data_IF_481110651680
#
_entry.id   IF_481110651680
#
_cell.length_a   1.000
_cell.length_b   1.000
_cell.length_c   1.000
_cell.angle_alpha   90.00
_cell.angle_beta   90.00
_cell.angle_gamma   90.00
#
_symmetry.space_group_name_H-M   'P 1'
#
loop_
_entity.id
_entity.type
_entity.pdbx_description
1 polymer ?
#
# COMPACT_ATOMS: atom_id res chain seq x y z
N UNK A 1 40.59 16.49 -53.76
CA UNK A 1 40.21 15.34 -55.14
C UNK A 1 39.88 14.07 -54.61
N UNK A 2 38.43 13.98 -54.58
CA UNK A 2 37.59 13.05 -54.45
C UNK A 2 37.93 11.61 -55.75
N UNK A 3 37.67 10.26 -55.52
CA UNK A 3 36.45 10.16 -56.38
C UNK A 3 35.40 9.15 -55.43
N UNK A 4 34.20 9.67 -55.44
CA UNK A 4 33.18 8.44 -56.38
C UNK A 4 33.03 6.94 -56.53
N UNK A 5 32.54 6.83 -56.08
CA UNK A 5 30.61 6.11 -56.42
C UNK A 5 30.66 4.60 -56.51
N UNK A 6 29.03 4.69 -56.15
CA UNK A 6 28.38 3.61 -56.59
C UNK A 6 27.65 2.70 -55.53
N UNK A 7 26.70 2.38 -55.41
CA UNK A 7 25.25 2.15 -56.70
C UNK A 7 24.38 1.21 -55.90
N UNK A 8 23.08 1.74 -55.70
CA UNK A 8 21.96 0.69 -55.87
C UNK A 8 21.72 0.19 -55.60
N UNK A 9 20.49 -0.41 -54.79
CA UNK A 9 19.24 -0.98 -55.40
C UNK A 9 17.66 -1.32 -54.24
N UNK A 10 17.55 -0.62 -55.04
CA UNK A 10 15.62 -0.96 -54.37
C UNK A 10 15.18 -2.04 -54.17
N UNK A 11 14.95 -2.96 -53.20
CA UNK A 11 13.88 -3.89 -53.77
C UNK A 11 12.56 -3.49 -53.07
N UNK A 12 11.61 -3.41 -53.87
CA UNK A 12 10.52 -3.30 -53.71
C UNK A 12 9.97 -4.96 -53.49
N UNK A 13 9.01 -4.57 -52.35
CA UNK A 13 8.71 -6.48 -51.83
C UNK A 13 6.91 -5.75 -51.73
N UNK A 14 6.55 -6.62 -53.09
CA UNK A 14 4.97 -6.82 -53.24
C UNK A 14 4.07 -7.60 -51.78
N UNK A 15 3.70 -6.54 -51.66
CA UNK A 15 2.04 -7.33 -50.76
C UNK A 15 1.26 -8.08 -51.20
N UNK A 16 1.34 -9.17 -51.26
CA UNK A 16 -0.14 -10.17 -51.59
C UNK A 16 -0.98 -9.74 -50.50
N UNK A 17 -2.43 -9.03 -51.22
CA UNK A 17 -3.77 -9.28 -50.49
C UNK A 17 -4.12 -10.78 -50.78
N UNK A 18 -4.65 -11.29 -49.36
CA UNK A 18 -5.74 -12.39 -49.11
C UNK A 18 -6.68 -12.00 -49.09
N UNK A 19 -7.65 -12.10 -49.99
CA UNK A 19 -9.10 -12.10 -49.63
C UNK A 19 -9.87 -13.35 -49.10
N UNK A 20 -9.92 -13.01 -47.57
CA UNK A 20 -11.00 -14.35 -46.86
C UNK A 20 -12.22 -13.68 -47.05
N UNK A 21 -12.87 -14.24 -47.56
CA UNK A 21 -14.29 -14.51 -47.97
C UNK A 21 -15.15 -15.22 -46.67
N UNK A 22 -15.08 -14.60 -45.83
CA UNK A 22 -16.40 -15.20 -44.54
C UNK A 22 -17.64 -15.42 -44.57
N UNK A 23 -18.24 -16.73 -44.71
CA UNK A 23 -19.63 -17.00 -45.06
C UNK A 23 -20.68 -16.57 -43.39
N UNK A 24 -21.81 -16.58 -43.97
CA UNK A 24 -22.50 -16.14 -42.71
C UNK A 24 -22.93 -17.13 -41.45
N UNK A 25 -22.35 -18.02 -41.56
CA UNK A 25 -22.94 -18.94 -40.23
C UNK A 25 -22.34 -18.58 -39.27
N UNK A 26 -21.24 -17.63 -38.90
CA UNK A 26 -20.34 -17.83 -37.77
C UNK A 26 -21.24 -16.79 -36.97
N UNK A 27 -21.61 -15.41 -37.10
CA UNK A 27 -22.49 -14.36 -36.38
C UNK A 27 -23.43 -15.21 -35.25
N UNK A 28 -23.91 -16.21 -35.63
CA UNK A 28 -25.29 -16.58 -34.56
C UNK A 28 -24.57 -16.86 -33.18
N UNK A 29 -23.85 -18.13 -34.03
CA UNK A 29 -22.78 -18.63 -32.33
C UNK A 29 -22.57 -17.79 -31.40
N UNK A 30 -22.22 -16.91 -31.89
CA UNK A 30 -21.48 -15.43 -31.08
C UNK A 30 -22.39 -15.07 -29.90
N UNK A 31 -23.29 -14.67 -31.01
CA UNK A 31 -24.60 -13.56 -30.25
C UNK A 31 -24.86 -14.98 -28.93
N UNK A 32 -25.03 -16.55 -29.16
CA UNK A 32 -25.98 -16.96 -28.28
C UNK A 32 -24.74 -17.16 -26.75
N UNK A 33 -23.55 -17.17 -27.32
CA UNK A 33 -22.34 -17.08 -26.47
C UNK A 33 -22.03 -15.85 -25.30
N UNK A 34 -22.80 -14.78 -25.74
CA UNK A 34 -22.97 -13.50 -25.33
C UNK A 34 -24.02 -13.22 -24.38
N UNK A 35 -25.43 -14.11 -25.10
CA UNK A 35 -26.24 -14.41 -23.74
C UNK A 35 -26.48 -15.07 -23.43
N UNK A 36 -25.58 -16.01 -22.80
CA UNK A 36 -25.29 -16.87 -21.81
C UNK A 36 -24.29 -16.41 -20.73
N UNK A 37 -23.71 -15.64 -21.09
CA UNK A 37 -22.92 -15.43 -20.39
C UNK A 37 -23.33 -14.01 -19.16
N UNK A 38 -24.29 -13.36 -19.72
CA UNK A 38 -24.57 -12.57 -19.48
C UNK A 38 -25.95 -12.25 -18.20
N UNK A 39 -26.22 -13.98 -18.51
CA UNK A 39 -27.68 -14.27 -17.51
C UNK A 39 -26.38 -15.22 -16.05
N UNK A 40 -25.52 -15.80 -16.02
CA UNK A 40 -24.58 -15.79 -15.02
C UNK A 40 -24.12 -14.85 -13.98
N UNK A 41 -23.92 -13.65 -14.73
CA UNK A 41 -23.52 -12.63 -14.00
C UNK A 41 -24.28 -11.76 -13.04
N UNK A 42 -25.55 -12.11 -13.91
CA UNK A 42 -26.60 -11.07 -13.13
C UNK A 42 -27.28 -11.84 -12.02
N UNK A 43 -27.25 -13.34 -12.21
CA UNK A 43 -27.94 -14.25 -10.83
C UNK A 43 -26.76 -14.17 -10.02
N UNK A 44 -25.67 -14.22 -10.08
CA UNK A 44 -24.46 -14.48 -9.12
C UNK A 44 -24.65 -12.61 -7.75
N UNK A 45 -25.15 -11.84 -8.20
CA UNK A 45 -25.56 -10.68 -7.80
C UNK A 45 -26.40 -10.25 -6.55
N UNK A 46 -27.57 -11.28 -6.69
CA UNK A 46 -28.72 -10.52 -6.18
C UNK A 46 -29.06 -11.94 -4.83
N UNK A 47 -27.86 -12.53 -4.39
CA UNK A 47 -27.84 -13.05 -3.21
C UNK A 47 -26.67 -12.92 -2.34
N UNK A 48 -26.42 -11.67 -2.41
CA UNK A 48 -25.90 -10.78 -1.06
C UNK A 48 -26.57 -10.21 -0.32
N UNK A 49 -27.62 -11.72 0.38
CA UNK A 49 -28.33 -11.39 1.63
C UNK A 49 -27.04 -10.99 2.75
N UNK A 50 -26.97 -9.58 3.73
CA UNK A 50 -25.98 -9.04 5.03
C UNK A 50 -26.02 -10.18 5.55
N UNK A 51 -25.26 -11.73 5.64
CA UNK A 51 -24.91 -12.67 6.57
C UNK A 51 -24.92 -12.04 7.84
N UNK A 52 -25.51 -11.93 8.84
CA UNK A 52 -25.80 -12.15 9.82
C UNK A 52 -25.11 -13.51 10.72
N UNK A 53 -24.26 -13.36 10.76
CA UNK A 53 -22.93 -14.14 12.02
C UNK A 53 -23.94 -14.44 13.34
N UNK A 54 -24.88 -15.63 13.32
CA UNK A 54 -25.23 -16.28 14.42
C UNK A 54 -24.20 -17.14 14.99
N UNK A 55 -23.24 -16.64 15.89
CA UNK A 55 -22.24 -17.66 16.58
C UNK A 55 -22.75 -18.39 17.81
N UNK A 56 -22.95 -19.84 17.14
CA UNK A 56 -23.03 -20.36 18.64
C UNK A 56 -21.71 -20.38 19.50
N UNK A 57 -22.37 -19.88 20.61
CA UNK A 57 -21.98 -20.33 21.94
C UNK A 57 -21.67 -21.61 22.66
N UNK A 58 -20.55 -22.36 22.45
CA UNK A 58 -20.03 -22.88 23.40
C UNK A 58 -18.66 -22.73 23.88
N UNK A 59 -18.36 -22.49 25.55
CA UNK A 59 -17.36 -22.33 26.45
C UNK A 59 -16.40 -21.30 26.08
N UNK A 60 -16.79 -20.14 26.70
CA UNK A 60 -15.55 -19.59 27.85
C UNK A 60 -14.46 -19.05 27.19
N UNK A 61 -14.57 -18.05 26.45
CA UNK A 61 -13.40 -16.66 26.29
C UNK A 61 -14.01 -16.04 25.56
N UNK A 62 -14.63 -14.84 25.67
CA UNK A 62 -15.40 -13.70 24.49
C UNK A 62 -13.89 -13.33 23.86
N UNK A 63 -14.25 -13.76 22.72
CA UNK A 63 -13.17 -13.45 21.42
C UNK A 63 -14.21 -12.34 21.27
N UNK A 64 -13.56 -11.20 21.81
CA UNK A 64 -13.79 -9.85 21.40
C UNK A 64 -13.61 -9.43 19.82
N UNK A 65 -14.85 -9.53 18.58
CA UNK A 65 -14.71 -9.80 17.80
C UNK A 65 -14.62 -7.67 17.54
N UNK A 66 -13.73 -7.13 17.18
CA UNK A 66 -13.66 -5.92 16.74
C UNK A 66 -14.87 -5.33 15.90
N UNK A 67 -15.66 -4.99 16.32
CA UNK A 67 -16.91 -4.39 16.22
C UNK A 67 -17.79 -3.07 16.67
N UNK A 68 -16.20 -2.07 16.37
CA UNK A 68 -16.78 -0.63 16.63
C UNK A 68 -17.35 -0.57 15.16
N UNK A 69 -18.45 0.51 15.29
CA UNK A 69 -19.71 0.89 14.02
C UNK A 69 -18.30 1.97 13.56
N UNK A 70 -18.23 1.76 12.48
CA UNK A 70 -17.52 3.01 11.61
C UNK A 70 -17.66 4.78 12.14
N UNK A 71 -16.39 4.72 12.92
CA UNK A 71 -16.41 6.27 13.07
C UNK A 71 -16.62 7.12 12.01
N UNK A 72 -17.73 7.87 12.28
CA UNK A 72 -16.95 9.33 11.58
C UNK A 72 -15.90 9.81 11.41
N UNK A 73 -15.85 10.19 9.75
CA UNK A 73 -14.43 10.83 9.72
C UNK A 73 -13.84 11.84 10.13
N UNK A 74 -14.36 12.54 10.82
CA UNK A 74 -14.12 13.36 11.45
C UNK A 74 -13.57 13.03 13.48
N UNK A 75 -14.23 12.23 13.49
CA UNK A 75 -13.48 11.19 15.14
C UNK A 75 -12.91 10.92 14.80
N UNK A 76 -12.43 10.05 13.67
CA UNK A 76 -11.46 9.18 13.19
C UNK A 76 -10.54 9.80 12.49
N UNK A 77 -9.97 11.08 12.22
CA UNK A 77 -9.15 12.03 12.07
C UNK A 77 -8.62 12.82 13.55
N UNK A 78 -9.63 13.15 14.59
CA UNK A 78 -8.91 13.42 15.78
C UNK A 78 -8.79 12.36 16.93
N UNK A 79 -8.99 11.20 16.79
CA UNK A 79 -9.40 10.20 18.11
C UNK A 79 -7.73 9.23 17.52
N UNK A 80 -7.51 8.98 16.21
CA UNK A 80 -6.69 8.28 15.51
C UNK A 80 -5.06 9.01 16.43
N UNK A 81 -4.55 8.05 17.40
CA UNK A 81 -3.20 7.95 17.30
C UNK A 81 -1.77 7.21 17.35
N UNK A 82 -0.60 7.53 17.21
CA UNK A 82 0.49 6.77 16.85
C UNK A 82 0.52 5.87 18.24
N UNK A 83 0.07 4.71 18.15
CA UNK A 83 0.37 3.52 19.25
C UNK A 83 2.17 3.00 19.05
N UNK A 84 2.28 3.00 20.54
CA UNK A 84 3.56 2.48 21.13
C UNK A 84 3.94 1.03 21.50
N UNK A 85 2.62 1.35 21.86
CA UNK A 85 2.75 -0.65 22.48
C UNK A 85 1.42 -1.44 21.87
N UNK A 86 2.04 -2.48 21.83
CA UNK A 86 0.80 -3.43 20.80
C UNK A 86 0.65 -4.54 21.55
N UNK A 87 -0.48 -5.23 21.47
CA UNK A 87 -0.97 -6.72 21.93
C UNK A 87 0.60 -7.41 20.79
N UNK A 88 1.19 -8.48 20.91
CA UNK A 88 2.37 -9.14 20.26
C UNK A 88 1.28 -9.66 19.41
N UNK A 89 0.12 -10.62 19.49
CA UNK A 89 -0.84 -10.82 18.35
C UNK A 89 -1.45 -10.03 17.87
N UNK A 90 -1.59 -9.94 16.41
CA UNK A 90 -2.53 -9.64 15.54
C UNK A 90 -4.41 -10.05 16.01
N UNK A 91 -4.91 -9.40 16.24
CA UNK A 91 -6.33 -9.73 16.46
C UNK A 91 -7.55 -9.82 15.18
N UNK A 92 -8.15 -11.14 15.24
CA UNK A 92 -9.04 -12.07 14.47
C UNK A 92 -9.22 -10.56 13.14
N UNK A 93 -9.66 -11.29 12.37
CA UNK A 93 -10.08 -10.41 11.01
C UNK A 93 -9.04 -9.41 10.40
N UNK A 94 -7.56 -9.18 10.79
CA UNK A 94 -6.82 -8.29 10.47
C UNK A 94 -6.14 -8.19 9.42
N UNK A 95 -6.42 -9.81 8.65
CA UNK A 95 -6.20 -9.36 7.33
C UNK A 95 -7.29 -8.95 6.19
N UNK A 96 -8.76 -9.17 6.63
CA UNK A 96 -9.74 -8.22 6.08
C UNK A 96 -9.65 -6.88 6.50
N UNK A 97 -9.33 -6.12 7.41
CA UNK A 97 -8.98 -4.68 7.82
C UNK A 97 -8.09 -4.86 7.10
N UNK A 98 -6.59 -5.29 7.18
CA UNK A 98 -5.79 -4.61 6.18
C UNK A 98 -6.30 -4.54 4.60
N UNK A 99 -6.76 -5.46 4.23
CA UNK A 99 -7.40 -5.19 2.82
C UNK A 99 -8.28 -4.25 2.77
N UNK A 100 -9.49 -4.09 3.43
CA UNK A 100 -10.05 -2.48 3.21
C UNK A 100 -9.18 -1.40 3.15
N UNK A 101 -8.09 -1.22 4.64
CA UNK A 101 -7.18 -0.09 4.09
C UNK A 101 -6.39 0.23 3.24
N UNK A 102 -5.78 -0.86 2.56
CA UNK A 102 -5.19 -0.72 1.36
C UNK A 102 -5.70 -0.33 -0.15
N UNK A 103 -7.19 -0.91 -0.27
CA UNK A 103 -8.42 -0.76 -0.83
C UNK A 103 -7.96 1.35 -0.57
N UNK A 104 -8.49 1.35 0.46
CA UNK A 104 -8.97 2.96 0.91
C UNK A 104 -7.33 3.64 1.23
N UNK A 105 -6.08 3.24 0.51
CA UNK A 105 -5.10 3.70 0.46
C UNK A 105 -5.07 4.08 -0.99
N UNK A 106 -5.52 3.26 -1.98
CA UNK A 106 -5.34 3.91 -3.48
C UNK A 106 -6.29 4.83 -3.36
N UNK A 107 -7.66 5.04 -2.76
CA UNK A 107 -8.05 6.54 -3.28
C UNK A 107 -7.51 7.92 -2.38
N UNK A 108 -6.07 7.74 -2.78
CA UNK A 108 -5.53 8.57 -2.67
C UNK A 108 -5.43 9.84 -3.74
N UNK A 109 -5.28 11.05 -3.28
CA UNK A 109 -4.95 12.25 -4.46
C UNK A 109 -4.07 11.64 -4.82
N UNK A 110 -3.53 11.43 -6.77
CA UNK A 110 -2.37 11.32 -7.32
C UNK A 110 -2.94 11.90 -8.65
N UNK A 111 -1.58 12.99 -8.76
CA UNK A 111 -1.47 13.80 -10.17
C UNK A 111 -1.37 12.41 -11.41
N UNK A 112 -1.40 12.49 -12.28
CA UNK A 112 -1.54 11.97 -13.27
C UNK A 112 -1.72 10.37 -13.60
N UNK A 113 -2.57 10.28 -12.22
CA UNK A 113 -2.70 8.45 -11.89
C UNK A 113 -1.15 7.69 -12.36
N UNK A 114 -0.19 7.98 -11.10
CA UNK A 114 0.86 7.40 -11.59
C UNK A 114 0.60 5.96 -10.45
N UNK A 115 -0.05 6.36 -9.43
CA UNK A 115 -0.27 4.62 -8.60
C UNK A 115 0.55 4.22 -7.60
N UNK A 116 1.70 5.30 -7.00
CA UNK A 116 3.28 5.30 -7.20
C UNK A 116 3.78 4.78 -5.99
N UNK A 117 2.28 3.92 -5.45
CA UNK A 117 2.49 3.26 -3.68
C UNK A 117 2.35 1.90 -3.95
N UNK A 118 3.76 1.27 -3.46
CA UNK A 118 3.84 -0.25 -2.78
C UNK A 118 2.90 -0.55 -1.72
N UNK A 119 2.71 -1.59 -0.83
CA UNK A 119 2.74 -1.90 0.43
C UNK A 119 3.45 -3.57 0.69
N UNK A 120 4.28 -3.63 1.11
CA UNK A 120 5.52 -4.91 1.35
C UNK A 120 4.57 -5.21 2.44
N UNK A 121 3.93 -6.47 2.94
CA UNK A 121 3.31 -7.16 3.86
C UNK A 121 4.51 -7.79 4.60
N UNK A 122 5.43 -7.79 5.70
CA UNK A 122 6.18 -8.52 5.87
C UNK A 122 6.05 -10.08 6.64
N UNK A 123 6.71 -10.95 5.94
CA UNK A 123 6.50 -12.57 6.98
C UNK A 123 7.71 -12.44 7.78
N UNK A 124 7.74 -13.57 8.75
CA UNK A 124 8.71 -13.39 9.84
C UNK A 124 10.54 -13.17 9.21
N UNK A 125 10.62 -13.80 8.47
CA UNK A 125 12.19 -14.19 7.96
C UNK A 125 12.51 -12.28 7.24
N UNK A 126 11.89 -11.49 6.76
CA UNK A 126 12.08 -10.69 6.46
C UNK A 126 11.96 -9.88 7.79
N UNK A 127 10.98 -9.46 8.37
CA UNK A 127 10.89 -8.88 10.34
C UNK A 127 12.60 -9.32 10.45
N UNK A 128 12.95 -10.49 10.92
CA UNK A 128 14.29 -10.64 11.23
C UNK A 128 15.33 -10.30 10.68
N UNK A 129 15.58 -10.40 9.22
CA UNK A 129 16.40 -9.31 8.34
C UNK A 129 16.66 -7.64 8.90
N UNK A 130 15.33 -7.15 8.58
CA UNK A 130 15.44 -5.51 9.16
C UNK A 130 15.65 -5.90 10.61
N UNK A 131 15.10 -6.32 11.46
CA UNK A 131 15.50 -6.27 13.14
C UNK A 131 17.18 -6.67 13.36
N UNK A 132 17.73 -7.76 12.55
CA UNK A 132 18.86 -7.57 12.59
C UNK A 132 20.01 -6.44 12.00
N UNK A 133 19.28 -6.05 10.85
CA UNK A 133 20.45 -4.51 10.74
C UNK A 133 19.93 -3.60 11.58
N UNK A 134 18.66 -3.48 11.69
CA UNK A 134 18.56 -2.32 13.17
C UNK A 134 19.37 -2.49 14.27
N UNK A 135 19.78 -3.98 14.60
CA UNK A 135 20.61 -4.16 16.23
C UNK A 135 21.89 -3.45 15.54
N UNK A 136 22.62 -4.32 14.67
CA UNK A 136 23.69 -3.43 13.77
C UNK A 136 23.98 -2.27 13.95
N UNK A 137 23.02 -1.54 13.35
CA UNK A 137 23.41 -0.03 13.46
C UNK A 137 22.96 0.91 14.65
N UNK A 138 22.03 -0.14 15.74
CA UNK A 138 22.05 0.60 17.34
C UNK A 138 23.25 0.51 17.97
N UNK A 139 23.58 -0.75 18.17
CA UNK A 139 25.13 -1.59 18.46
C UNK A 139 26.26 -0.25 18.04
N UNK A 140 26.47 -0.10 16.99
CA UNK A 140 28.16 0.75 16.56
C UNK A 140 27.17 1.88 17.27
N UNK A 141 26.15 2.54 17.47
CA UNK A 141 26.36 4.10 18.02
C UNK A 141 25.67 3.76 19.30
N UNK A 142 25.50 3.00 19.95
CA UNK A 142 25.09 2.77 21.37
C UNK A 142 25.28 1.97 22.06
N UNK A 143 26.01 1.34 21.56
CA UNK A 143 26.44 -0.27 22.33
C UNK A 143 25.58 -1.60 21.93
N UNK A 144 25.85 -2.79 22.84
CA UNK A 144 25.20 -4.24 22.73
C UNK A 144 23.91 -3.78 23.42
N UNK A 145 24.07 -3.51 24.93
CA UNK A 145 22.96 -3.16 25.62
C UNK A 145 21.66 -2.89 24.66
N UNK A 146 21.99 -1.13 23.97
CA UNK A 146 20.30 -1.20 23.53
C UNK A 146 20.36 -1.67 22.24
N UNK A 147 21.36 -2.18 21.58
CA UNK A 147 20.56 -2.97 20.54
C UNK A 147 20.08 -4.44 20.75
N UNK A 148 20.16 -4.87 21.97
CA UNK A 148 19.65 -5.48 22.32
C UNK A 148 17.84 -5.54 22.90
N UNK A 149 17.79 -4.18 23.28
CA UNK A 149 17.08 -4.24 23.81
C UNK A 149 16.19 -3.33 22.72
N UNK A 150 16.69 -3.02 21.35
CA UNK A 150 16.22 -2.94 20.62
C UNK A 150 15.31 -3.74 19.81
N UNK A 151 16.06 -4.66 19.99
CA UNK A 151 15.66 -5.95 18.96
C UNK A 151 14.43 -6.96 19.73
N UNK A 152 14.40 -6.97 21.51
CA UNK A 152 13.59 -7.27 22.09
C UNK A 152 11.99 -6.60 21.64
N UNK A 153 12.54 -5.32 22.25
CA UNK A 153 11.29 -4.64 21.61
C UNK A 153 10.55 -4.48 20.31
N UNK A 154 11.70 -4.89 19.15
CA UNK A 154 11.13 -4.74 17.33
C UNK A 154 10.28 -6.28 17.24
N UNK A 155 11.03 -7.21 17.65
CA UNK A 155 10.28 -8.29 17.39
C UNK A 155 8.95 -8.61 18.37
N UNK A 156 8.15 -7.46 18.85
CA UNK A 156 7.49 -7.99 19.55
C UNK A 156 6.01 -7.38 18.88
N UNK A 157 6.83 -6.52 17.90
CA UNK A 157 5.60 -6.11 16.96
C UNK A 157 4.81 -6.51 15.70
N UNK A 158 3.25 -6.57 16.22
CA UNK A 158 2.64 -7.79 15.12
C UNK A 158 2.93 -7.88 13.83
N UNK A 159 2.51 -6.69 13.56
CA UNK A 159 2.16 -6.59 12.19
C UNK A 159 3.37 -5.17 11.02
N UNK A 160 3.88 -5.81 10.56
CA UNK A 160 4.76 -5.00 9.25
C UNK A 160 4.49 -4.88 8.17
N UNK A 161 4.22 -3.66 7.62
CA UNK A 161 4.10 -2.84 6.42
C UNK A 161 4.62 -2.31 6.25
N UNK A 162 5.97 -2.14 4.92
CA UNK A 162 6.74 -1.28 4.31
C UNK A 162 6.13 -1.05 3.21
N UNK A 163 6.13 0.67 3.43
CA UNK A 163 5.42 1.36 2.13
C UNK A 163 6.75 2.22 1.41
N UNK A 164 6.06 1.90 0.13
CA UNK A 164 7.95 2.41 -0.59
C UNK A 164 6.82 3.44 -2.05
N UNK A 165 7.64 3.93 -2.03
CA UNK A 165 6.75 5.19 -3.46
C UNK A 165 7.68 4.42 -4.43
N UNK A 166 7.44 3.99 -6.14
CA UNK A 166 7.86 3.60 -7.29
C UNK A 166 8.04 5.07 -7.88
N UNK A 167 9.42 4.97 -8.44
CA UNK A 167 9.95 5.59 -9.70
C UNK A 167 9.79 5.15 -10.92
N UNK A 168 8.77 5.63 -11.50
CA UNK A 168 8.96 4.95 -13.20
C UNK A 168 9.46 5.95 -13.82
N UNK A 169 10.60 5.82 -14.19
CA UNK A 169 11.46 6.72 -15.05
C UNK A 169 10.91 6.29 -16.46
N UNK A 170 10.16 5.28 -17.11
CA UNK A 170 9.40 5.27 -18.52
C UNK A 170 8.56 6.25 -18.62
N UNK A 171 7.60 6.98 -17.43
CA UNK A 171 6.52 7.62 -16.82
C UNK A 171 6.72 8.77 -18.06
N UNK A 172 5.74 9.04 -19.18
CA UNK A 172 6.51 10.21 -19.95
C UNK A 172 6.47 11.52 -19.30
N UNK A 173 5.61 11.72 -17.64
CA UNK A 173 5.63 12.97 -17.29
C UNK A 173 7.06 13.13 -16.09
N UNK A 174 7.66 11.88 -16.64
CA UNK A 174 9.00 12.34 -15.28
C UNK A 174 10.32 12.96 -16.50
N UNK A 175 10.31 12.96 -17.73
CA UNK A 175 10.93 13.73 -19.06
C UNK A 175 10.64 15.15 -18.98
N UNK A 176 9.17 15.65 -18.38
CA UNK A 176 8.55 17.00 -18.41
C UNK A 176 9.55 18.00 -17.35
N UNK A 177 8.95 17.29 -16.25
CA UNK A 177 9.57 17.52 -14.68
C UNK A 177 9.66 16.82 -13.73
N UNK A 178 10.77 15.77 -13.68
CA UNK A 178 11.09 14.48 -12.47
C UNK A 178 10.97 14.93 -11.32
N UNK A 179 11.82 16.26 -10.95
CA UNK A 179 11.53 16.76 -9.48
C UNK A 179 10.45 17.08 -9.21
N UNK A 180 9.76 17.34 -9.75
CA UNK A 180 7.96 17.99 -9.69
C UNK A 180 7.38 16.49 -9.07
N UNK A 181 7.43 15.69 -10.31
CA UNK A 181 6.69 14.47 -10.08
C UNK A 181 6.73 13.55 -9.27
N UNK A 182 8.27 13.57 -8.50
CA UNK A 182 8.77 12.66 -7.65
C UNK A 182 8.37 13.23 -6.31
N UNK A 183 8.32 14.44 -6.19
CA UNK A 183 7.95 14.87 -4.59
C UNK A 183 6.17 14.78 -4.91
N UNK A 184 5.19 15.28 -5.53
CA UNK A 184 4.03 14.80 -5.71
C UNK A 184 3.55 13.08 -6.29
N UNK A 185 4.79 12.42 -6.38
CA UNK A 185 4.42 10.85 -6.31
C UNK A 185 5.12 10.62 -4.88
N UNK A 186 5.52 11.10 -3.79
CA UNK A 186 5.82 11.09 -2.86
C UNK A 186 4.45 11.51 -1.68
N UNK A 187 4.05 12.68 -1.84
CA UNK A 187 2.59 13.38 -1.13
C UNK A 187 1.95 11.90 -1.34
N UNK A 188 2.06 12.10 -2.91
CA UNK A 188 0.46 10.89 -3.09
C UNK A 188 0.48 9.93 -2.16
N UNK A 189 1.79 9.41 -1.63
CA UNK A 189 2.07 8.30 -0.88
C UNK A 189 1.49 8.30 0.35
N UNK A 190 2.01 9.28 1.00
CA UNK A 190 2.14 10.10 2.25
C UNK A 190 0.43 10.16 2.39
N UNK A 191 -0.45 10.76 1.48
CA UNK A 191 -2.25 10.46 1.57
C UNK A 191 -2.37 9.11 1.40
N UNK A 192 -1.87 8.18 0.97
CA UNK A 192 -2.24 6.68 1.23
C UNK A 192 -2.03 6.34 2.21
N UNK A 193 -1.09 6.48 3.04
CA UNK A 193 -0.44 6.14 4.41
C UNK A 193 -1.62 6.64 5.47
N UNK A 194 -2.10 7.96 5.33
CA UNK A 194 -2.87 8.56 5.86
C UNK A 194 -4.00 7.75 6.15
N UNK A 195 -5.07 7.26 4.49
CA UNK A 195 -6.03 6.90 4.65
C UNK A 195 -6.05 5.37 5.26
N UNK A 196 -4.80 4.71 4.50
CA UNK A 196 -4.68 3.63 5.26
C UNK A 196 -4.61 3.43 7.06
N UNK A 197 -4.05 4.02 7.91
CA UNK A 197 -3.73 4.39 8.69
C UNK A 197 -5.60 4.90 9.35
N UNK A 198 -6.32 5.71 9.10
CA UNK A 198 -7.54 5.59 9.09
C UNK A 198 -8.65 4.59 9.08
N UNK A 199 -8.54 4.23 8.33
CA UNK A 199 -9.29 2.68 7.44
C UNK A 199 -9.07 1.68 8.92
N UNK A 200 -7.78 1.38 9.08
CA UNK A 200 -7.39 0.32 10.06
C UNK A 200 -7.86 0.90 11.32
N UNK A 201 -7.59 2.11 12.12
CA UNK A 201 -8.05 2.71 13.01
C UNK A 201 -9.80 2.75 13.12
N UNK A 202 -10.79 3.02 12.11
CA UNK A 202 -12.52 2.64 12.00
C UNK A 202 -11.96 1.15 12.82
N UNK A 203 -11.54 0.92 11.53
CA UNK A 203 -11.47 -0.85 12.12
C UNK A 203 -11.10 -1.37 13.84
N UNK A 204 -10.67 -0.74 14.85
CA UNK A 204 -10.17 -0.99 15.91
C UNK A 204 -8.48 -1.30 16.07
N UNK A 205 -8.38 -0.88 14.92
CA UNK A 205 -6.58 -1.37 14.91
C UNK A 205 -5.45 -0.03 15.06
N UNK A 206 -4.83 -0.37 15.91
CA UNK A 206 -3.63 0.78 15.76
C UNK A 206 -2.24 0.46 14.67
N UNK A 207 -2.21 2.18 14.71
CA UNK A 207 -0.49 2.23 13.90
C UNK A 207 -0.03 2.85 14.25
N UNK A 208 1.49 2.41 13.85
CA UNK A 208 2.79 3.59 13.68
C UNK A 208 3.71 3.42 12.51
N UNK A 209 3.44 4.63 12.14
CA UNK A 209 4.32 5.04 10.79
C UNK A 209 5.78 5.48 11.34
N UNK A 210 6.47 4.80 11.12
CA UNK A 210 8.33 4.85 11.45
C UNK A 210 8.79 4.95 10.04
N UNK A 211 10.06 6.17 10.49
CA UNK A 211 11.11 6.05 9.05
C UNK A 211 12.29 6.28 10.00
N UNK A 212 13.09 5.41 10.35
CA UNK A 212 14.23 5.28 11.72
C UNK A 212 15.23 5.49 10.46
N UNK A 213 16.79 5.42 10.78
CA UNK A 213 17.85 4.88 10.19
C UNK A 213 17.44 4.00 9.67
N UNK A 214 17.49 2.33 10.27
CA UNK A 214 16.93 1.17 9.69
C UNK A 214 16.41 1.85 8.10
N UNK A 215 15.62 2.24 7.75
CA UNK A 215 14.56 2.18 6.82
C UNK A 215 15.65 2.99 5.34
N UNK A 216 16.44 3.71 5.76
CA UNK A 216 17.60 4.29 4.75
C UNK A 216 18.81 3.83 4.48
N UNK A 217 18.65 2.31 5.36
CA UNK A 217 20.63 2.17 5.12
C UNK A 217 20.02 0.88 3.83
N UNK A 218 21.36 1.24 2.79
CA UNK A 218 21.68 0.24 1.83
C UNK A 218 21.07 -1.23 1.33
N UNK A 219 21.07 -1.72 3.13
CA UNK A 219 20.88 -3.07 2.68
C UNK A 219 19.54 -2.94 3.45
N UNK A 220 18.88 -2.20 3.45
CA UNK A 220 17.29 -2.09 3.94
C UNK A 220 16.03 -2.88 2.69
N UNK A 221 17.13 -2.68 1.51
CA UNK A 221 16.26 -2.91 0.42
C UNK A 221 16.23 -4.61 0.25
N UNK A 222 17.48 -5.30 0.33
CA UNK A 222 17.71 -6.40 -0.18
C UNK A 222 17.03 -7.04 1.03
N UNK A 223 16.91 -6.67 2.65
CA UNK A 223 16.21 -7.25 3.54
C UNK A 223 14.72 -7.59 3.17
N UNK A 224 14.58 -6.83 2.52
CA UNK A 224 12.81 -6.51 2.42
C UNK A 224 12.25 -7.41 1.02
N UNK A 225 13.29 -7.13 0.68
CA UNK A 225 12.87 -7.31 -1.27
C UNK A 225 12.43 -6.80 -1.88
N UNK A 226 12.85 -5.16 -2.06
CA UNK A 226 12.29 -4.18 -2.89
C UNK A 226 13.02 -4.53 -4.23
N UNK A 227 12.39 -4.14 -4.99
CA UNK A 227 12.75 -3.62 -6.42
C UNK A 227 13.35 -1.85 -6.30
N UNK A 228 14.97 -1.67 -7.51
CA UNK A 228 15.51 -0.55 -7.20
C UNK A 228 15.13 0.02 -7.72
N UNK A 229 13.78 0.34 -8.14
CA UNK A 229 12.73 1.52 -8.85
C UNK A 229 11.96 2.02 -7.85
N UNK A 230 11.99 1.25 -6.64
CA UNK A 230 11.50 1.73 -5.56
C UNK A 230 12.24 2.41 -4.62
N UNK A 231 11.41 3.28 -3.77
CA UNK A 231 12.19 3.85 -2.54
C UNK A 231 11.33 3.90 -1.00
N UNK A 232 11.94 3.72 -0.24
CA UNK A 232 11.04 3.52 1.26
C UNK A 232 10.86 4.75 1.51
N UNK A 233 8.95 4.71 1.98
CA UNK A 233 8.29 6.30 2.59
C UNK A 233 8.46 5.46 3.67
N UNK A 234 8.55 4.59 4.18
CA UNK A 234 8.52 4.17 6.07
C UNK A 234 7.63 2.70 6.04
N UNK A 235 8.17 2.58 7.52
CA UNK A 235 7.72 0.97 7.94
C UNK A 235 6.61 1.49 8.88
N UNK A 236 4.81 0.65 8.48
CA UNK A 236 4.04 1.01 9.07
C UNK A 236 3.87 -0.56 10.03
N UNK A 237 3.70 0.18 11.35
CA UNK A 237 3.68 -1.19 12.48
C UNK A 237 1.69 -1.26 12.78
N UNK A 238 1.37 -2.23 12.67
CA UNK A 238 -0.04 -2.11 12.97
C UNK A 238 -0.26 -3.41 13.97
N UNK A 239 -1.41 -3.68 14.89
CA UNK A 239 -2.14 -4.43 15.43
C UNK A 239 -2.78 -3.93 16.62
N UNK A 240 -3.38 -4.13 17.81
CA UNK A 240 -3.97 -3.99 18.84
C UNK A 240 -3.48 -3.62 19.43
N UNK A 241 -3.92 -2.05 19.73
CA UNK A 241 -3.30 -1.00 20.83
C UNK A 241 -3.28 -1.90 22.40
N UNK A 242 -1.86 -2.05 22.93
CA UNK A 242 -1.97 -2.66 24.90
C UNK A 242 -2.27 -1.65 25.06
N UNK A 243 -2.04 -0.06 24.58
CA UNK A 243 -2.04 1.07 25.35
C UNK A 243 -2.29 2.02 24.08
N UNK A 244 -3.52 2.72 24.38
CA UNK A 244 -4.03 4.07 23.66
C UNK A 244 -3.58 5.52 24.26
N UNK A 245 -2.30 6.08 23.99
CA UNK A 245 -1.81 7.51 24.13
C UNK A 245 -3.29 8.60 23.81
N UNK A 246 -2.79 9.57 25.31
CA UNK A 246 -4.04 10.56 25.29
C UNK A 246 -3.47 11.52 23.94
N UNK A 247 -4.57 12.41 23.67
CA UNK A 247 -4.59 13.52 22.88
C UNK A 247 -3.66 14.25 23.48
N UNK A 248 -2.62 15.01 22.46
CA UNK A 248 -1.60 15.84 22.33
C UNK A 248 -2.51 17.07 23.68
N UNK A 249 -1.53 17.37 24.58
CA UNK A 249 -2.05 18.39 25.01
C UNK A 249 -1.54 20.06 24.52
N UNK A 250 -1.19 19.72 23.35
CA UNK A 250 -1.23 21.26 22.47
C UNK A 250 -0.83 21.16 21.17
N UNK A 251 -2.15 21.77 20.13
CA UNK A 251 -1.91 22.14 19.33
C UNK A 251 -1.49 23.63 18.57
N UNK A 252 -1.10 24.06 17.53
CA UNK A 252 -1.42 24.79 16.85
C UNK A 252 -2.91 25.72 16.73
N UNK A 253 -3.12 27.05 17.01
CA UNK A 253 -4.35 27.54 16.85
C UNK A 253 -4.70 27.53 15.54
N UNK A 254 -6.11 27.66 15.61
CA UNK A 254 -6.21 27.73 13.51
C UNK A 254 -5.65 29.42 13.36
N UNK A 255 -5.52 29.88 14.22
CA UNK A 255 -4.87 31.78 13.81
C UNK A 255 -3.47 30.96 13.34
N UNK A 256 -2.72 30.27 13.91
CA UNK A 256 -1.24 29.87 13.53
C UNK A 256 -0.98 29.55 12.37
N UNK A 257 -1.91 29.01 11.85
CA UNK A 257 -2.02 27.95 10.68
C UNK A 257 -2.83 28.69 9.27
N UNK A 258 -3.71 28.98 9.49
CA UNK A 258 -4.83 29.93 8.56
C UNK A 258 -4.00 31.07 8.18
N UNK A 259 -3.32 31.57 7.07
CA UNK A 259 -2.92 33.54 7.19
C UNK A 259 -3.81 33.45 5.69
N UNK A 260 -4.47 34.72 6.22
CA UNK A 260 -5.22 34.97 5.22
C UNK A 260 -4.78 36.45 4.46
N UNK A 261 -4.71 36.44 3.26
CA UNK A 261 -4.46 37.56 2.39
C UNK A 261 -5.37 38.76 2.15
N UNK A 262 -5.06 39.88 2.25
CA UNK A 262 -6.11 41.14 1.59
C UNK A 262 -6.02 41.51 0.23
#
# INVERSE_FOLDING_TARGET
MPPQSSGGATKKKMMKMFSITTRPASLAIIAIFHLLMTWDICSAFSSFSPIGYVASAKNGKSMDVVTKPASDVHSALIERRTINDFDPTLPTGWEEALNRAIIAATYAPNHKRTEPWRFHLLGAEAIGSVCKLNVEIVTEKKGEVAGKKKLDRWLQMPGWLVVTCQNDPSSPSMDEDPAGLARENYAAVCCAVQNLCLSLHADGIGTKWTSGPVNFHPSFAKAVGLSEDEYVVGTLWFGRAEKTPEAPKKRLSMEDVLIRHE
#
